data_IF_384573918038
#
_entry.id   IF_384573918038
#
_cell.length_a   1.000
_cell.length_b   1.000
_cell.length_c   1.000
_cell.angle_alpha   90.00
_cell.angle_beta   90.00
_cell.angle_gamma   90.00
#
_symmetry.space_group_name_H-M   'P 1'
#
loop_
_entity.id
_entity.type
_entity.pdbx_description
1 polymer ?
#
# COMPACT_ATOMS: atom_id res chain seq x y z
N UNK A 1 8.86 -22.19 36.24
CA UNK A 1 7.57 -21.90 35.46
C UNK A 1 7.93 -20.77 34.11
N UNK A 2 8.37 -20.31 33.33
CA UNK A 2 7.83 -19.23 32.39
C UNK A 2 6.94 -19.26 31.60
N UNK A 3 6.00 -18.54 31.67
CA UNK A 3 5.34 -18.18 30.22
C UNK A 3 6.08 -17.21 29.68
N UNK A 4 6.07 -16.94 29.14
CA UNK A 4 6.78 -15.95 27.89
C UNK A 4 5.97 -15.82 26.81
N UNK A 5 4.74 -14.21 27.21
CA UNK A 5 3.86 -14.43 26.95
C UNK A 5 3.92 -13.52 25.26
N UNK A 6 3.72 -14.14 24.16
CA UNK A 6 4.48 -13.47 22.60
C UNK A 6 3.13 -12.65 22.13
N UNK A 7 3.98 -11.46 22.08
CA UNK A 7 2.86 -10.38 22.47
C UNK A 7 2.42 -10.18 20.15
N UNK A 8 1.07 -10.35 19.96
CA UNK A 8 0.96 -10.92 18.27
C UNK A 8 1.40 -8.97 18.01
N UNK A 9 2.34 -8.90 16.87
CA UNK A 9 2.65 -8.64 16.17
C UNK A 9 1.30 -7.13 15.70
N UNK A 10 1.45 -5.93 16.04
CA UNK A 10 0.58 -4.98 16.02
C UNK A 10 0.43 -5.26 14.01
N UNK A 11 -1.03 -5.20 14.20
CA UNK A 11 -1.52 -5.47 11.93
C UNK A 11 -0.79 -3.89 12.11
N UNK A 12 0.29 -4.00 10.91
CA UNK A 12 0.09 -2.83 9.67
C UNK A 12 -0.81 -3.22 8.79
N UNK A 13 -1.77 -1.76 8.45
CA UNK A 13 -2.80 -1.93 7.69
C UNK A 13 -2.66 -2.39 6.37
N UNK A 14 -1.93 -3.88 6.60
CA UNK A 14 -2.22 -4.46 5.05
C UNK A 14 -3.55 -5.29 4.69
N UNK A 15 -4.09 -3.86 4.11
CA UNK A 15 -5.48 -4.04 3.28
C UNK A 15 -5.34 -5.43 2.29
N UNK A 16 -5.61 -6.64 2.37
CA UNK A 16 -6.07 -8.26 2.30
C UNK A 16 -4.38 -7.88 1.20
N UNK A 17 -2.66 -8.55 1.95
CA UNK A 17 -2.25 -8.90 0.93
C UNK A 17 -2.00 -10.08 1.45
N UNK A 18 -2.60 -10.86 0.56
CA UNK A 18 -2.05 -12.22 0.38
C UNK A 18 -0.40 -12.08 -0.54
N UNK A 19 0.30 -12.10 -0.04
CA UNK A 19 1.52 -11.83 -1.02
C UNK A 19 1.68 -13.02 -2.12
N UNK A 20 0.26 -13.95 -2.13
CA UNK A 20 0.22 -14.55 -3.50
C UNK A 20 -0.35 -13.90 -4.77
N UNK A 21 -0.83 -12.63 -4.33
CA UNK A 21 -1.76 -12.22 -5.06
C UNK A 21 -1.16 -11.03 -4.97
N UNK A 22 -0.14 -10.11 -6.15
CA UNK A 22 0.52 -9.33 -7.01
C UNK A 22 -1.16 -8.04 -6.67
N UNK A 23 -0.94 -6.83 -6.24
CA UNK A 23 -1.95 -5.95 -6.64
C UNK A 23 -1.97 -5.68 -7.80
N UNK A 24 -3.09 -5.64 -8.23
CA UNK A 24 -3.56 -5.13 -10.10
C UNK A 24 -3.01 -3.75 -9.99
N UNK A 25 -2.17 -3.86 -10.79
CA UNK A 25 -1.96 -2.35 -11.37
C UNK A 25 -2.71 -1.76 -12.03
N UNK A 26 -2.99 -0.27 -12.36
CA UNK A 26 -3.66 0.39 -13.13
C UNK A 26 -3.68 -0.05 -14.45
N UNK A 27 -2.67 0.03 -15.12
CA UNK A 27 -2.16 -0.23 -16.44
C UNK A 27 -2.43 -2.01 -17.16
N UNK A 28 -2.74 -2.78 -15.83
CA UNK A 28 -2.88 -3.86 -16.07
C UNK A 28 -4.20 -4.29 -16.51
N UNK A 29 -4.90 -3.38 -15.73
CA UNK A 29 -6.20 -3.47 -15.81
C UNK A 29 -7.14 -3.06 -17.47
N UNK A 30 -5.99 -1.86 -17.74
CA UNK A 30 -6.71 -1.31 -19.10
C UNK A 30 -6.00 -2.41 -20.37
N UNK A 31 -4.68 -3.06 -20.04
CA UNK A 31 -4.04 -4.23 -20.57
C UNK A 31 -4.83 -5.11 -21.20
N UNK A 32 -5.68 -5.66 -20.08
CA UNK A 32 -6.28 -7.01 -19.86
C UNK A 32 -6.94 -7.36 -21.37
N UNK A 33 -6.67 -8.42 -21.57
CA UNK A 33 -7.77 -9.08 -23.08
C UNK A 33 -8.41 -10.16 -22.35
N UNK A 34 -9.68 -10.43 -22.69
CA UNK A 34 -10.55 -11.76 -22.52
C UNK A 34 -10.90 -12.25 -24.15
N UNK A 35 -10.28 -13.48 -24.04
CA UNK A 35 -10.76 -14.54 -24.89
C UNK A 35 -12.60 -14.29 -25.59
N UNK A 36 -12.60 -13.94 -26.93
CA UNK A 36 -13.79 -14.36 -27.30
C UNK A 36 -15.02 -15.49 -26.50
N UNK A 37 -15.94 -15.48 -26.59
CA UNK A 37 -17.00 -16.95 -26.16
C UNK A 37 -16.84 -18.16 -27.28
N UNK A 38 -16.46 -18.98 -27.28
CA UNK A 38 -16.82 -20.43 -27.83
C UNK A 38 -18.30 -20.39 -28.81
N UNK A 39 -18.07 -21.14 -30.03
CA UNK A 39 -19.92 -21.00 -30.53
C UNK A 39 -20.99 -21.58 -29.74
N UNK A 40 -22.22 -20.65 -30.03
CA UNK A 40 -23.10 -21.24 -29.09
C UNK A 40 -23.34 -20.89 -27.82
N UNK A 41 -22.39 -19.57 -27.47
CA UNK A 41 -22.45 -18.92 -26.04
C UNK A 41 -22.76 -17.48 -26.41
N UNK A 42 -23.94 -16.73 -25.46
CA UNK A 42 -23.88 -15.26 -25.77
C UNK A 42 -22.69 -14.86 -24.63
N UNK A 43 -21.78 -13.70 -24.56
CA UNK A 43 -20.89 -13.25 -23.67
C UNK A 43 -21.46 -11.60 -23.94
N UNK A 44 -20.81 -11.16 -23.30
CA UNK A 44 -20.54 -9.67 -22.65
C UNK A 44 -19.94 -8.85 -23.88
N UNK A 45 -20.71 -7.64 -24.23
CA UNK A 45 -20.29 -6.48 -25.36
C UNK A 45 -18.76 -6.43 -24.98
N UNK A 46 -18.07 -6.78 -25.24
CA UNK A 46 -16.51 -6.03 -25.28
C UNK A 46 -16.19 -4.67 -25.09
N UNK A 47 -17.20 -4.01 -25.81
CA UNK A 47 -17.04 -2.29 -25.96
C UNK A 47 -17.20 -1.96 -24.75
N UNK A 48 -18.50 -2.24 -24.23
CA UNK A 48 -18.89 -2.01 -22.67
C UNK A 48 -18.18 -2.34 -21.39
N UNK A 49 -17.43 -4.03 -21.59
CA UNK A 49 -16.12 -4.58 -20.70
C UNK A 49 -15.35 -3.68 -21.07
N UNK A 50 -14.66 -2.86 -21.62
CA UNK A 50 -13.18 -2.24 -22.38
C UNK A 50 -13.64 -0.86 -21.20
N UNK A 51 -14.86 0.06 -21.83
CA UNK A 51 -15.33 1.21 -21.01
C UNK A 51 -15.33 1.08 -19.38
N UNK A 52 -16.05 -0.01 -19.25
CA UNK A 52 -16.10 -0.14 -17.55
C UNK A 52 -14.55 -0.17 -17.22
N UNK A 53 -13.71 -1.39 -17.72
CA UNK A 53 -12.31 -1.16 -16.83
C UNK A 53 -11.52 -0.23 -17.47
N UNK A 54 -11.92 0.74 -18.15
CA UNK A 54 -11.25 2.35 -18.29
C UNK A 54 -11.98 2.84 -17.09
N UNK A 55 -12.73 2.90 -16.49
CA UNK A 55 -13.41 3.30 -15.17
C UNK A 55 -12.53 3.15 -13.86
N UNK A 56 -12.67 2.22 -13.79
CA UNK A 56 -12.12 0.95 -12.93
C UNK A 56 -10.78 1.64 -12.74
N UNK A 57 -10.01 1.59 -13.81
CA UNK A 57 -8.38 1.59 -13.77
C UNK A 57 -8.38 2.84 -13.40
N UNK A 58 -9.14 4.25 -13.89
CA UNK A 58 -9.00 5.26 -13.33
C UNK A 58 -9.20 5.90 -12.03
N UNK A 59 -10.36 4.82 -11.13
CA UNK A 59 -10.87 4.96 -9.98
C UNK A 59 -9.50 4.64 -9.07
N UNK A 60 -9.14 3.24 -9.89
CA UNK A 60 -7.61 2.48 -9.04
C UNK A 60 -6.61 3.40 -8.90
N UNK A 61 -6.22 3.93 -10.09
CA UNK A 61 -4.86 4.84 -10.16
C UNK A 61 -5.28 6.10 -9.06
N UNK A 62 -6.58 6.65 -8.75
CA UNK A 62 -6.77 7.96 -8.06
C UNK A 62 -6.76 7.09 -6.40
N UNK A 63 -7.15 6.19 -6.34
CA UNK A 63 -6.60 5.10 -4.88
C UNK A 63 -5.46 5.48 -4.56
N UNK A 64 -4.68 4.69 -5.54
CA UNK A 64 -3.23 4.80 -5.56
C UNK A 64 -2.14 5.82 -5.08
N UNK A 65 -3.06 7.01 -5.89
CA UNK A 65 -1.98 8.63 -5.81
C UNK A 65 -2.13 8.92 -4.03
N UNK A 66 -3.65 8.53 -3.68
CA UNK A 66 -3.97 9.09 -2.66
C UNK A 66 -2.87 8.50 -1.63
N UNK A 67 -3.20 7.14 -1.52
CA UNK A 67 -2.52 6.43 -0.96
C UNK A 67 -0.46 6.65 -0.77
N UNK A 68 -0.44 6.86 -1.99
CA UNK A 68 0.95 7.65 -1.76
C UNK A 68 1.20 8.70 -1.25
N UNK A 69 0.37 9.80 -1.46
CA UNK A 69 0.29 11.11 -1.10
C UNK A 69 0.27 11.20 0.86
N UNK A 70 -0.73 9.85 1.27
CA UNK A 70 -0.79 9.61 2.70
C UNK A 70 0.57 9.10 3.34
N UNK A 71 1.35 8.52 2.47
CA UNK A 71 2.84 7.74 2.75
C UNK A 71 3.67 8.59 3.17
N UNK A 72 3.35 9.30 1.86
CA UNK A 72 4.63 10.84 2.06
C UNK A 72 4.17 11.48 3.29
N UNK A 73 2.98 12.08 3.24
CA UNK A 73 2.86 13.21 4.43
C UNK A 73 3.36 11.98 6.07
N UNK A 74 3.22 10.87 6.23
CA UNK A 74 3.61 10.12 6.73
C UNK A 74 5.12 9.79 7.46
N UNK A 75 5.70 9.89 5.92
CA UNK A 75 6.91 9.79 6.23
C UNK A 75 8.05 11.12 6.40
N UNK A 76 7.06 12.48 6.18
CA UNK A 76 8.10 13.49 7.13
C UNK A 76 8.15 13.49 8.16
N UNK A 77 6.32 12.93 8.56
CA UNK A 77 6.48 12.97 10.39
C UNK A 77 7.27 12.43 10.98
N UNK A 78 7.63 11.00 10.45
CA UNK A 78 8.80 10.09 10.64
C UNK A 78 10.22 10.63 10.81
N UNK A 79 10.70 11.26 10.41
CA UNK A 79 11.44 12.02 9.64
C UNK A 79 11.60 13.48 10.83
N UNK A 80 10.87 13.95 11.48
CA UNK A 80 10.85 14.91 11.69
C UNK A 80 11.07 14.42 13.22
N UNK A 81 10.11 13.03 13.59
CA UNK A 81 10.29 12.94 15.23
C UNK A 81 11.89 12.43 15.24
N UNK A 82 12.24 11.93 14.29
CA UNK A 82 13.52 11.08 14.15
C UNK A 82 14.49 11.75 14.53
N UNK A 83 14.69 12.94 13.60
CA UNK A 83 15.97 13.77 14.17
C UNK A 83 15.58 14.63 15.48
N UNK A 84 14.45 14.90 15.76
CA UNK A 84 14.57 15.34 17.46
C UNK A 84 14.93 14.35 18.30
N UNK A 85 14.13 13.16 17.84
CA UNK A 85 14.97 11.86 18.72
C UNK A 85 16.45 12.11 18.75
N UNK A 86 16.80 12.37 18.26
CA UNK A 86 18.67 11.98 17.75
C UNK A 86 19.30 13.39 17.90
N UNK A 87 18.84 14.27 18.11
CA UNK A 87 19.35 16.13 19.13
C UNK A 87 19.32 15.60 20.45
N UNK A 88 18.00 14.73 21.13
CA UNK A 88 17.82 14.99 22.42
C UNK A 88 18.79 13.64 22.78
N UNK A 89 19.15 12.93 21.96
CA UNK A 89 20.30 11.67 22.66
C UNK A 89 21.44 12.38 22.88
N UNK A 90 21.93 12.66 22.14
CA UNK A 90 23.24 13.92 21.64
C UNK A 90 23.18 14.89 22.56
N UNK A 91 22.05 15.69 23.01
CA UNK A 91 22.21 16.57 24.43
C UNK A 91 21.93 16.19 25.65
N UNK A 92 21.55 14.86 25.46
CA UNK A 92 21.49 14.23 27.47
C UNK A 92 23.39 13.61 26.80
N UNK A 93 23.71 12.50 26.03
CA UNK A 93 25.08 11.86 26.05
C UNK A 93 26.36 13.38 26.41
N UNK A 94 25.62 14.20 25.62
CA UNK A 94 26.52 15.71 25.97
C UNK A 94 26.90 15.86 27.55
N UNK A 95 25.88 16.12 28.00
CA UNK A 95 25.93 16.48 29.80
C UNK A 95 26.02 14.90 30.59
N UNK A 96 25.95 14.03 30.23
CA UNK A 96 26.98 13.19 30.55
C UNK A 96 27.98 12.73 31.08
N UNK A 97 29.16 13.34 29.73
CA UNK A 97 30.80 13.77 29.46
C UNK A 97 31.18 14.61 30.50
N UNK A 98 30.04 15.23 31.01
CA UNK A 98 30.67 16.59 31.93
C UNK A 98 30.57 16.46 33.22
N UNK A 99 30.35 15.05 33.83
CA UNK A 99 30.52 14.69 35.16
C UNK A 99 31.59 13.77 35.17
#
# INVERSE_FOLDING_TARGET
MMVRNQRPARGSGATYRSGAYTSLLPWQVRERRFPPVGLGRRGLDPGEVYAFLDRVAGDLAAVHAALAASRRETAVIKDALRRWQSDQSRARDARGHQR
#
